data_IF_383183736905
#
_entry.id   IF_383183736905
#
_cell.length_a   1.000
_cell.length_b   1.000
_cell.length_c   1.000
_cell.angle_alpha   90.00
_cell.angle_beta   90.00
_cell.angle_gamma   90.00
#
_symmetry.space_group_name_H-M   'P 1'
#
loop_
_entity.id
_entity.type
_entity.pdbx_description
1 polymer ?
#
# COMPACT_ATOMS: atom_id res chain seq x y z
N UNK A 1 8.45 -26.13 14.63
CA UNK A 1 8.39 -24.72 15.26
C UNK A 1 7.98 -24.31 13.34
N UNK A 2 6.76 -24.15 13.25
CA UNK A 2 5.92 -23.61 11.93
C UNK A 2 6.77 -22.21 11.26
N UNK A 3 7.04 -22.51 10.13
CA UNK A 3 7.91 -21.44 9.26
C UNK A 3 7.23 -20.68 9.13
N UNK A 4 7.43 -19.01 10.09
CA UNK A 4 6.64 -18.06 9.63
C UNK A 4 6.10 -17.70 8.08
N UNK A 5 4.80 -17.09 8.16
CA UNK A 5 4.16 -16.71 6.55
C UNK A 5 5.33 -15.20 6.05
N UNK A 6 5.73 -16.23 5.25
CA UNK A 6 6.70 -15.35 3.86
C UNK A 6 6.17 -14.67 3.30
N UNK A 7 6.33 -13.54 3.16
CA UNK A 7 5.25 -12.46 2.35
C UNK A 7 5.84 -13.17 0.87
N UNK A 8 4.83 -12.79 0.11
CA UNK A 8 5.78 -13.22 -1.49
C UNK A 8 6.57 -12.81 -1.77
N UNK A 9 7.34 -13.84 -2.27
CA UNK A 9 8.96 -13.54 -2.79
C UNK A 9 9.15 -13.71 -4.05
N UNK A 10 9.46 -12.58 -4.95
CA UNK A 10 10.29 -12.85 -6.61
C UNK A 10 11.24 -11.99 -6.81
N UNK A 11 11.77 -11.67 -7.99
CA UNK A 11 12.51 -10.86 -8.47
C UNK A 11 11.64 -9.21 -8.11
N UNK A 12 13.08 -8.19 -7.53
CA UNK A 12 11.85 -7.27 -7.24
C UNK A 12 11.41 -7.16 -5.73
N UNK A 13 11.49 -8.17 -4.79
CA UNK A 13 10.67 -8.59 -3.61
C UNK A 13 11.32 -6.86 -2.19
N UNK A 14 12.54 -7.10 -2.18
CA UNK A 14 13.29 -5.84 -1.61
C UNK A 14 12.26 -4.16 -1.70
N UNK A 15 11.92 -4.06 -3.07
CA UNK A 15 11.21 -2.94 -3.52
C UNK A 15 9.89 -2.88 -3.25
N UNK A 16 9.22 -3.64 -3.16
CA UNK A 16 8.30 -3.44 -3.40
C UNK A 16 7.27 -3.00 -1.82
N UNK A 17 7.38 -3.15 -0.83
CA UNK A 17 7.44 -2.00 0.06
C UNK A 17 7.67 -0.72 -0.09
N UNK A 18 9.20 -0.56 -0.31
CA UNK A 18 9.61 1.05 -1.00
C UNK A 18 8.59 1.65 -2.10
N UNK A 19 8.40 0.61 -3.06
CA UNK A 19 7.57 1.52 -3.64
C UNK A 19 5.62 1.39 -3.57
N UNK A 20 5.40 0.45 -2.95
CA UNK A 20 3.83 0.58 -2.34
C UNK A 20 4.01 2.37 -1.72
N UNK A 21 4.48 2.22 -0.59
CA UNK A 21 4.98 3.81 0.46
C UNK A 21 5.31 4.85 -0.88
N UNK A 22 6.12 4.67 -1.88
CA UNK A 22 6.21 5.30 -2.46
C UNK A 22 5.68 6.13 -3.37
N UNK A 23 4.94 4.87 -3.79
CA UNK A 23 3.96 5.78 -5.24
C UNK A 23 2.40 6.62 -4.43
N UNK A 24 1.80 5.90 -3.15
CA UNK A 24 1.27 6.68 -2.38
C UNK A 24 1.41 7.78 -2.14
N UNK A 25 2.43 8.05 -1.74
CA UNK A 25 3.30 9.31 -1.18
C UNK A 25 3.11 10.19 -2.39
N UNK A 26 3.82 9.86 -3.88
CA UNK A 26 4.27 10.64 -5.28
C UNK A 26 2.48 10.82 -5.68
N UNK A 27 1.17 9.66 -5.64
CA UNK A 27 -0.13 9.99 -6.00
C UNK A 27 -0.55 11.22 -5.40
N UNK A 28 -0.62 11.26 -4.10
CA UNK A 28 -0.60 12.59 -2.94
C UNK A 28 -0.09 14.01 -3.11
N UNK A 29 1.18 13.48 -3.49
CA UNK A 29 2.08 14.84 -3.71
C UNK A 29 1.54 15.40 -5.17
N UNK A 30 1.46 14.11 -6.36
CA UNK A 30 0.89 15.12 -7.78
C UNK A 30 -0.53 15.74 -7.13
N UNK A 31 -1.51 15.06 -6.58
CA UNK A 31 -2.87 16.24 -6.07
C UNK A 31 -2.47 17.12 -5.74
N UNK A 32 -1.72 17.34 -4.49
CA UNK A 32 -1.52 18.52 -3.82
C UNK A 32 -0.87 19.63 -3.87
N UNK A 33 0.49 19.23 -4.80
CA UNK A 33 1.17 20.08 -5.08
C UNK A 33 1.36 20.53 -6.67
N UNK A 34 1.47 21.56 -7.25
CA UNK A 34 1.62 22.05 -8.56
C UNK A 34 3.16 21.33 -8.91
N UNK A 35 4.10 21.62 -8.35
CA UNK A 35 5.49 21.46 -8.45
C UNK A 35 5.35 19.69 -8.42
N UNK A 36 4.60 18.66 -8.10
CA UNK A 36 4.66 17.57 -8.34
C UNK A 36 4.30 17.10 -9.26
N UNK A 37 3.61 17.54 -10.17
CA UNK A 37 2.92 17.14 -11.72
C UNK A 37 2.97 17.90 -12.56
N UNK A 38 4.82 19.30 -12.48
CA UNK A 38 5.15 19.55 -13.42
C UNK A 38 5.43 18.47 -15.06
N UNK A 39 5.94 17.03 -14.23
CA UNK A 39 5.97 16.36 -15.33
C UNK A 39 5.80 16.16 -15.99
N UNK A 40 5.90 15.89 -17.21
CA UNK A 40 4.98 15.48 -18.19
C UNK A 40 3.80 14.09 -18.16
N UNK A 41 4.55 13.05 -18.09
CA UNK A 41 3.76 11.96 -17.30
C UNK A 41 2.70 12.39 -16.44
N UNK A 42 2.89 13.08 -15.08
CA UNK A 42 1.83 13.06 -14.05
C UNK A 42 1.15 14.22 -14.11
N UNK A 43 1.42 14.83 -15.43
CA UNK A 43 0.39 16.06 -15.45
C UNK A 43 -0.72 15.70 -16.95
N UNK A 44 -0.19 14.60 -17.63
CA UNK A 44 -1.01 13.60 -18.11
C UNK A 44 -2.39 12.72 -17.38
N UNK A 45 -1.60 12.37 -16.44
CA UNK A 45 -2.51 11.73 -16.02
C UNK A 45 -3.37 12.45 -14.67
N UNK A 46 -3.05 13.21 -14.22
CA UNK A 46 -3.41 14.36 -13.32
C UNK A 46 -4.70 15.03 -14.23
N UNK A 47 -4.32 15.61 -15.94
CA UNK A 47 -5.71 15.81 -16.25
C UNK A 47 -6.59 14.97 -16.58
N UNK A 48 -5.85 13.49 -16.88
CA UNK A 48 -7.26 12.49 -17.18
C UNK A 48 -7.93 12.34 -16.30
N UNK A 49 -7.37 12.17 -15.07
CA UNK A 49 -8.21 12.26 -13.79
C UNK A 49 -9.21 13.44 -13.27
N UNK A 50 -8.40 14.45 -13.70
CA UNK A 50 -9.62 15.52 -13.48
C UNK A 50 -10.56 15.92 -14.36
N UNK A 51 -10.22 15.52 -15.66
CA UNK A 51 -11.68 14.70 -16.53
C UNK A 51 -12.74 13.66 -16.22
N UNK A 52 -12.00 12.50 -15.67
CA UNK A 52 -12.85 11.52 -15.02
C UNK A 52 -14.04 12.36 -14.08
N UNK A 53 -13.11 12.63 -13.06
CA UNK A 53 -14.42 13.13 -11.69
C UNK A 53 -14.46 14.70 -11.76
N UNK A 54 -14.58 15.34 -12.72
CA UNK A 54 -15.14 16.76 -13.48
C UNK A 54 -14.46 17.45 -12.15
N UNK A 55 -13.57 17.15 -11.18
CA UNK A 55 -13.10 18.16 -10.14
C UNK A 55 -11.55 17.94 -9.63
N UNK A 56 -11.10 18.91 -10.13
CA UNK A 56 -9.13 18.29 -9.01
C UNK A 56 -9.51 18.33 -7.47
N UNK A 57 -10.36 19.07 -7.12
CA UNK A 57 -10.46 18.58 -5.73
C UNK A 57 -10.94 17.92 -5.62
N UNK A 58 -11.87 17.18 -6.07
CA UNK A 58 -12.51 15.84 -6.00
C UNK A 58 -11.69 14.94 -5.87
N UNK A 59 -10.78 15.17 -6.55
CA UNK A 59 -9.48 14.36 -7.10
C UNK A 59 -8.56 13.68 -5.91
N UNK A 60 -8.49 15.45 -5.14
CA UNK A 60 -7.42 15.75 -4.17
C UNK A 60 -7.81 14.69 -2.70
N UNK A 61 -9.36 15.14 -2.74
CA UNK A 61 -9.86 14.41 -1.62
C UNK A 61 -9.64 12.59 -1.34
N UNK A 62 -9.81 12.22 -2.93
CA UNK A 62 -9.95 10.59 -3.55
C UNK A 62 -8.70 10.47 -3.01
N UNK A 63 -7.66 10.74 -3.44
CA UNK A 63 -6.10 10.63 -3.01
C UNK A 63 -6.20 10.52 -1.20
N UNK A 64 -6.30 11.67 -0.68
CA UNK A 64 -6.40 11.39 0.51
C UNK A 64 -6.83 10.68 1.18
N UNK A 65 -8.17 10.59 0.79
CA UNK A 65 -9.22 9.16 1.50
C UNK A 65 -8.53 7.84 1.49
N UNK A 66 -8.20 7.64 0.11
CA UNK A 66 -7.49 6.38 -0.15
C UNK A 66 -6.09 6.37 0.71
N UNK A 67 -5.04 7.35 0.80
CA UNK A 67 -4.09 7.12 1.69
C UNK A 67 -4.40 6.79 3.19
N UNK A 68 -5.14 7.68 3.61
CA UNK A 68 -5.91 7.75 5.00
C UNK A 68 -6.35 6.01 5.08
N UNK A 69 -7.12 5.57 4.61
CA UNK A 69 -7.65 4.22 4.47
C UNK A 69 -6.43 3.15 4.71
N UNK A 70 -5.72 3.02 3.41
CA UNK A 70 -4.46 2.32 3.21
C UNK A 70 -3.39 2.26 4.68
N UNK A 71 -3.81 3.19 5.29
CA UNK A 71 -2.44 3.40 6.53
C UNK A 71 -3.58 2.69 7.88
N UNK A 72 -4.48 3.00 7.67
CA UNK A 72 -5.56 1.96 8.88
C UNK A 72 -5.35 0.76 8.53
N UNK A 73 -5.18 0.48 7.07
CA UNK A 73 -5.87 -1.05 6.84
C UNK A 73 -3.92 -1.09 7.37
N UNK A 74 -2.56 -0.60 7.10
CA UNK A 74 -1.46 -1.39 7.41
C UNK A 74 -1.28 -1.45 8.64
N UNK A 75 -1.79 0.25 9.52
CA UNK A 75 -1.99 -0.52 11.19
C UNK A 75 -2.31 -1.68 11.72
N UNK A 76 -3.29 -2.24 11.04
CA UNK A 76 -4.38 -3.74 11.21
C UNK A 76 -3.37 -4.70 10.95
N UNK A 77 -2.52 -4.43 9.54
CA UNK A 77 -1.47 -5.81 9.11
C UNK A 77 -0.25 -5.60 10.26
N UNK A 78 0.25 -4.47 10.72
CA UNK A 78 1.26 -4.81 11.40
C UNK A 78 0.62 -5.28 12.86
N UNK A 79 -0.41 -4.98 13.63
CA UNK A 79 -0.65 -5.44 14.59
C UNK A 79 -1.01 -7.36 14.43
N UNK A 80 -1.10 -7.84 13.60
CA UNK A 80 -1.65 -9.08 13.19
C UNK A 80 0.25 -9.71 13.07
N UNK A 81 0.91 -9.05 12.11
CA UNK A 81 2.64 -9.40 12.35
C UNK A 81 2.72 -9.41 13.80
N UNK A 82 2.77 -8.54 14.62
CA UNK A 82 3.28 -8.06 16.23
C UNK A 82 2.71 -9.44 17.04
N UNK A 83 1.39 -9.37 17.08
CA UNK A 83 0.73 -10.73 18.02
C UNK A 83 1.32 -12.12 17.15
N UNK A 84 2.00 -11.66 16.15
CA UNK A 84 2.44 -13.43 15.83
C UNK A 84 3.72 -13.33 15.64
N UNK A 85 4.14 -12.23 16.03
CA UNK A 85 6.04 -12.35 16.68
C UNK A 85 6.57 -12.49 14.86
N UNK A 86 6.07 -12.07 13.65
CA UNK A 86 6.07 -12.03 12.46
C UNK A 86 8.18 -11.52 12.48
N UNK A 87 9.11 -11.92 11.48
CA UNK A 87 10.38 -10.92 11.53
C UNK A 87 9.78 -9.53 11.37
N UNK A 88 10.80 -8.86 10.97
CA UNK A 88 10.67 -7.54 10.83
C UNK A 88 10.73 -7.51 9.25
N UNK A 89 11.48 -8.11 8.74
CA UNK A 89 11.96 -8.28 7.09
C UNK A 89 10.35 -8.44 6.52
N UNK A 90 9.18 -9.82 7.45
CA UNK A 90 8.25 -10.36 6.49
C UNK A 90 6.98 -9.11 7.14
N UNK A 91 7.19 -8.38 8.43
CA UNK A 91 6.29 -7.38 9.17
C UNK A 91 6.35 -6.18 7.56
N UNK A 92 7.77 -5.77 7.09
CA UNK A 92 7.60 -4.53 6.67
C UNK A 92 7.21 -4.51 4.81
N UNK A 93 7.03 -6.18 4.92
CA UNK A 93 6.81 -7.14 2.88
C UNK A 93 5.17 -6.54 3.49
N UNK A 94 4.21 -7.30 4.47
CA UNK A 94 3.04 -7.00 4.40
C UNK A 94 2.67 -5.59 4.58
N UNK A 95 3.05 -4.74 5.49
CA UNK A 95 3.28 -3.06 5.76
C UNK A 95 3.09 -3.00 4.01
N UNK A 96 3.93 -2.57 3.72
CA UNK A 96 4.18 -1.90 1.94
C UNK A 96 3.09 -2.98 1.34
N UNK A 97 2.67 -4.11 1.04
CA UNK A 97 1.93 -4.86 0.32
C UNK A 97 0.46 -4.26 1.10
N UNK A 98 0.37 -3.79 2.05
CA UNK A 98 -0.82 -3.24 2.28
C UNK A 98 -1.20 -2.21 1.87
N UNK A 99 -0.11 -0.98 2.22
CA UNK A 99 -0.41 -0.15 1.72
C UNK A 99 -0.45 -0.13 0.11
N UNK A 100 0.25 -0.73 -0.56
CA UNK A 100 0.07 -0.80 -1.75
C UNK A 100 -1.76 -1.36 -2.40
N UNK A 101 -2.33 -2.95 -1.78
CA UNK A 101 -3.48 -3.46 -1.91
C UNK A 101 -4.19 -3.45 -1.00
N UNK A 102 -3.97 -2.84 -0.06
CA UNK A 102 -5.38 -2.59 0.65
C UNK A 102 -5.59 -4.07 1.55
N UNK A 103 -6.98 -3.82 1.60
CA UNK A 103 -7.74 -5.07 2.13
C UNK A 103 -7.45 -6.65 1.63
N UNK A 104 -7.28 -6.62 0.00
CA UNK A 104 -6.88 -8.32 -0.19
C UNK A 104 -5.27 -8.71 0.60
N UNK A 105 -4.39 -7.47 0.80
CA UNK A 105 -3.11 -7.99 1.56
C UNK A 105 -3.58 -8.64 3.28
N UNK A 106 -4.26 -7.87 3.47
CA UNK A 106 -4.70 -8.20 4.60
C UNK A 106 -5.23 -9.85 5.12
N UNK A 107 -6.09 -9.61 4.11
CA UNK A 107 -6.83 -10.94 3.52
C UNK A 107 -6.47 -12.48 3.46
N UNK A 108 -4.97 -12.01 2.59
CA UNK A 108 -3.75 -13.03 2.15
C UNK A 108 -2.94 -13.14 3.52
N UNK A 109 -2.59 -12.55 4.48
CA UNK A 109 -2.05 -12.65 5.25
C UNK A 109 -2.66 -13.46 6.40
N UNK A 110 -3.74 -13.18 6.80
CA UNK A 110 -4.86 -13.74 7.84
C UNK A 110 -5.22 -15.43 7.21
N UNK A 111 -4.89 -15.40 6.41
CA UNK A 111 -5.62 -16.93 5.02
C UNK A 111 -4.20 -17.85 5.46
N UNK A 112 -2.89 -17.18 5.24
CA UNK A 112 -1.62 -17.41 5.43
C UNK A 112 -1.06 -18.13 7.04
N UNK A 113 -1.84 -17.15 7.81
CA UNK A 113 -1.59 -17.40 9.28
C UNK A 113 -2.30 -18.59 9.69
N UNK A 114 -3.83 -18.20 9.06
CA UNK A 114 -4.56 -20.01 9.85
C UNK A 114 -4.35 -21.36 9.31
N UNK A 115 -3.63 -21.28 8.12
CA UNK A 115 -3.12 -22.61 7.71
C UNK A 115 -2.05 -22.80 8.16
N UNK A 116 -1.03 -22.20 9.03
CA UNK A 116 0.02 -22.31 9.95
C UNK A 116 -0.51 -22.70 11.39
N UNK A 117 -1.89 -22.77 11.44
CA UNK A 117 -1.90 -23.16 13.12
C UNK A 117 -3.00 -24.69 12.66
N UNK A 118 -3.12 -24.89 11.44
CA UNK A 118 -3.81 -26.13 11.00
C UNK A 118 -2.63 -27.23 10.58
N UNK A 119 -1.39 -26.50 10.70
CA UNK A 119 -0.04 -27.49 10.10
C UNK A 119 0.52 -27.87 11.31
#
# INVERSE_FOLDING_TARGET
MGVAPRWPRGPGHAAVPFAGLGGMLLGNAIAWFPAAREWPVFKQTFILGKFLFRSAFGLQVLFSAVFVIHTVEAMVALRMCLKRKLSTADTLGWLGLTMLLGYPAIHELNTRLDEQKAA
#
